data_IF_263160133133
#
_entry.id   IF_263160133133
#
_cell.length_a   1.000
_cell.length_b   1.000
_cell.length_c   1.000
_cell.angle_alpha   90.00
_cell.angle_beta   90.00
_cell.angle_gamma   90.00
#
_symmetry.space_group_name_H-M   'P 1'
#
loop_
_entity.id
_entity.type
_entity.pdbx_description
1 polymer ?
#
# COMPACT_ATOMS: atom_id res chain seq x y z
N UNK A 1 6.20 -4.62 -16.50
CA UNK A 1 7.33 -4.57 -15.24
C UNK A 1 6.94 -3.12 -14.39
N UNK A 2 6.97 -2.81 -13.40
CA UNK A 2 7.41 -2.23 -12.45
C UNK A 2 8.32 -0.39 -13.09
N UNK A 3 7.68 0.18 -13.42
CA UNK A 3 8.19 1.35 -14.39
C UNK A 3 8.93 2.35 -13.46
N UNK A 4 8.89 2.25 -12.06
CA UNK A 4 9.80 3.44 -11.21
C UNK A 4 9.70 2.75 -9.69
N UNK A 5 10.19 3.58 -9.02
CA UNK A 5 10.33 2.89 -7.53
C UNK A 5 8.79 3.00 -7.02
N UNK A 6 8.29 4.51 -7.10
CA UNK A 6 6.61 4.51 -6.87
C UNK A 6 5.82 3.04 -7.12
N UNK A 7 6.22 2.61 -8.59
CA UNK A 7 5.64 1.71 -8.67
C UNK A 7 5.89 0.17 -7.93
N UNK A 8 7.39 0.04 -8.05
CA UNK A 8 7.64 -0.99 -6.47
C UNK A 8 6.94 -1.11 -5.41
N UNK A 9 6.10 0.00 -4.74
CA UNK A 9 5.78 0.31 -3.62
C UNK A 9 4.55 -1.08 -4.17
N UNK A 10 3.86 -0.22 -4.94
CA UNK A 10 2.68 -0.75 -5.47
C UNK A 10 3.00 -2.27 -5.64
N UNK A 11 3.76 -2.79 -6.36
CA UNK A 11 3.94 -4.41 -6.75
C UNK A 11 3.89 -4.92 -4.70
N UNK A 12 4.86 -4.34 -4.14
CA UNK A 12 4.93 -4.83 -2.64
C UNK A 12 3.56 -5.14 -2.07
N UNK A 13 3.04 -4.15 -2.54
CA UNK A 13 1.77 -3.50 -1.56
C UNK A 13 0.35 -4.59 -2.61
N UNK A 14 0.80 -4.99 -4.09
CA UNK A 14 -0.17 -5.96 -4.10
C UNK A 14 -0.19 -7.44 -3.67
N UNK A 15 1.12 -7.72 -3.65
CA UNK A 15 1.69 -8.63 -2.86
C UNK A 15 1.40 -9.07 -1.56
N UNK A 16 1.12 -7.79 -0.78
CA UNK A 16 0.99 -8.33 0.55
C UNK A 16 -0.69 -7.94 0.96
N UNK A 17 -1.28 -7.61 0.15
CA UNK A 17 -2.85 -8.11 -0.44
C UNK A 17 -3.18 -9.63 -0.42
N UNK A 18 -2.51 -10.02 -1.90
CA UNK A 18 -2.40 -11.31 -1.91
C UNK A 18 -2.20 -12.31 -1.00
N UNK A 19 -1.34 -11.98 -0.45
CA UNK A 19 -0.95 -12.55 1.09
C UNK A 19 -2.33 -12.95 2.22
N UNK A 20 -2.56 -11.96 1.85
CA UNK A 20 -3.97 -11.74 3.27
C UNK A 20 -5.33 -12.37 2.31
N UNK A 21 -5.71 -12.29 1.55
CA UNK A 21 -6.28 -13.21 0.65
C UNK A 21 -6.50 -14.23 0.92
N UNK A 22 -4.92 -15.01 0.36
CA UNK A 22 -5.09 -16.32 0.87
C UNK A 22 -5.28 -16.56 2.38
N UNK A 23 -5.08 -15.74 3.18
CA UNK A 23 -5.52 -15.90 4.55
C UNK A 23 -7.20 -15.65 5.09
N UNK A 24 -8.06 -15.54 4.16
CA UNK A 24 -9.03 -15.45 4.35
C UNK A 24 -9.76 -13.63 4.28
N UNK A 25 -8.31 -12.95 4.54
CA UNK A 25 -8.43 -11.31 4.38
C UNK A 25 -9.06 -10.99 3.23
N UNK A 26 -9.92 -9.74 3.63
CA UNK A 26 -10.57 -9.11 2.39
C UNK A 26 -9.98 -8.11 1.96
N UNK A 27 -8.79 -7.98 1.51
CA UNK A 27 -7.69 -6.90 1.60
C UNK A 27 -8.41 -5.36 1.15
N UNK A 28 -9.31 -5.25 -0.34
CA UNK A 28 -10.23 -4.25 -0.97
C UNK A 28 -11.24 -3.73 -0.30
N UNK A 29 -11.81 -4.53 0.65
CA UNK A 29 -13.26 -4.16 1.75
C UNK A 29 -12.98 -3.83 2.96
N UNK A 30 -11.89 -4.05 3.50
CA UNK A 30 -11.73 -4.33 5.14
C UNK A 30 -11.44 -2.46 5.35
N UNK A 31 -12.39 -2.38 6.29
CA UNK A 31 -12.37 -1.03 7.24
C UNK A 31 -11.38 -1.25 8.27
N UNK A 32 -10.34 -0.11 8.50
CA UNK A 32 -9.75 -0.52 10.09
C UNK A 32 -9.20 1.04 10.19
N UNK A 33 -9.03 1.01 11.73
CA UNK A 33 -8.43 2.02 12.30
C UNK A 33 -7.26 2.55 12.45
N UNK A 34 -6.85 3.61 12.27
CA UNK A 34 -5.11 4.46 12.72
C UNK A 34 -5.35 5.72 12.72
N UNK A 35 -3.99 5.70 13.55
CA UNK A 35 -3.94 7.64 13.80
C UNK A 35 -2.24 7.98 13.10
N UNK A 36 -2.06 8.97 13.09
CA UNK A 36 -1.14 9.80 12.19
C UNK A 36 -0.88 10.82 13.44
N UNK A 37 0.52 10.81 13.75
CA UNK A 37 1.43 11.80 14.71
C UNK A 37 2.46 11.59 14.45
N UNK A 38 2.92 12.98 14.37
CA UNK A 38 4.27 13.55 13.52
C UNK A 38 4.84 12.67 12.53
N UNK A 39 3.55 12.42 11.51
CA UNK A 39 4.35 11.64 10.01
C UNK A 39 4.60 10.10 10.25
N UNK A 40 4.17 9.47 11.70
CA UNK A 40 4.01 8.47 12.16
C UNK A 40 2.59 8.00 12.12
N UNK A 41 2.12 6.66 11.30
CA UNK A 41 0.97 6.14 11.05
C UNK A 41 0.90 4.94 12.06
N UNK A 42 -0.35 5.12 12.92
CA UNK A 42 -0.06 3.58 13.85
C UNK A 42 -1.38 3.27 13.84
N UNK A 43 -1.24 1.66 13.68
CA UNK A 43 -2.76 0.31 13.63
C UNK A 43 -3.44 0.23 14.64
N UNK A 44 -4.63 1.05 14.91
CA UNK A 44 -5.52 0.50 16.14
C UNK A 44 -6.48 -0.29 16.41
N UNK A 45 -6.41 -1.08 14.85
CA UNK A 45 -7.70 -2.31 14.86
C UNK A 45 -7.22 -3.06 15.27
N UNK A 46 -8.72 -3.67 16.28
CA UNK A 46 -9.28 -4.86 17.04
C UNK A 46 -9.09 -6.08 16.30
N UNK A 47 -9.71 -6.31 14.85
CA UNK A 47 -9.98 -7.49 14.17
C UNK A 47 -8.17 -7.60 13.51
N UNK A 48 -7.92 -9.15 13.24
CA UNK A 48 -6.83 -9.28 12.64
C UNK A 48 -6.88 -9.18 11.40
N UNK A 49 -7.58 -8.97 10.43
CA UNK A 49 -7.79 -8.61 8.74
C UNK A 49 -7.57 -7.40 8.65
N UNK A 50 -8.33 -6.24 9.79
CA UNK A 50 -8.21 -4.80 9.35
C UNK A 50 -6.92 -4.40 10.14
N UNK A 51 -6.49 -4.63 11.19
CA UNK A 51 -4.79 -4.20 11.43
C UNK A 51 -3.92 -5.12 10.34
N UNK A 52 -4.05 -6.04 9.74
CA UNK A 52 -3.15 -6.40 8.41
C UNK A 52 -3.20 -5.33 7.46
N UNK A 53 -4.43 -5.01 7.37
CA UNK A 53 -4.82 -4.22 5.90
C UNK A 53 -4.19 -3.14 6.14
N UNK A 54 -4.23 -2.31 7.42
CA UNK A 54 -3.63 -1.10 7.75
C UNK A 54 -2.17 -1.70 7.74
N UNK A 55 -1.73 -2.13 7.81
CA UNK A 55 0.16 -2.67 7.69
C UNK A 55 0.79 -2.76 6.14
N UNK A 56 -0.17 -3.34 5.82
CA UNK A 56 0.41 -3.16 4.46
C UNK A 56 -0.17 -1.78 3.85
N UNK A 57 -0.79 -1.14 3.74
CA UNK A 57 -0.92 0.29 3.73
C UNK A 57 -0.40 1.28 4.58
N UNK A 58 0.28 1.10 5.97
CA UNK A 58 1.28 2.05 6.18
C UNK A 58 2.21 1.59 5.77
N UNK A 59 2.81 0.73 5.06
CA UNK A 59 3.94 0.43 4.68
C UNK A 59 4.59 0.74 2.88
N UNK A 60 3.08 1.25 2.24
CA UNK A 60 2.83 1.36 0.87
C UNK A 60 2.95 2.99 1.36
N UNK A 61 2.24 3.68 2.16
CA UNK A 61 1.87 4.96 2.35
C UNK A 61 3.66 5.49 2.70
N UNK A 62 4.43 4.97 3.20
CA UNK A 62 5.82 5.22 3.88
C UNK A 62 7.27 4.87 2.78
N UNK A 63 6.50 3.81 1.67
CA UNK A 63 7.59 3.38 0.76
C UNK A 63 7.34 4.71 -0.58
N UNK A 64 6.04 5.11 -0.83
CA UNK A 64 5.54 6.21 -1.58
C UNK A 64 6.16 7.56 -0.79
N UNK A 65 6.40 7.97 0.26
CA UNK A 65 7.20 9.14 1.10
C UNK A 65 8.56 9.48 0.58
N UNK A 66 9.06 7.92 0.63
CA UNK A 66 10.91 7.38 0.86
C UNK A 66 10.84 7.92 -0.95
N UNK A 67 9.84 8.25 -1.52
CA UNK A 67 10.57 7.77 -2.93
C UNK A 67 9.69 8.53 -3.84
N UNK A 68 9.58 9.78 -3.15
CA UNK A 68 8.69 10.92 -3.49
C UNK A 68 9.54 12.19 -4.41
N UNK A 69 10.80 12.01 -4.19
CA UNK A 69 12.19 12.37 -5.21
C UNK A 69 12.26 11.58 -6.49
N UNK A 70 11.57 11.02 -6.58
CA UNK A 70 11.57 9.93 -8.07
C UNK A 70 10.34 9.89 -8.25
N UNK A 71 9.56 10.54 -8.31
CA UNK A 71 8.34 10.40 -9.03
C UNK A 71 8.01 11.05 -10.01
N UNK A 72 7.55 10.42 -10.87
CA UNK A 72 7.10 10.75 -12.46
C UNK A 72 5.72 10.83 -12.73
N UNK A 73 5.55 12.10 -12.76
CA UNK A 73 3.73 12.18 -13.36
C UNK A 73 3.39 11.87 -14.73
N UNK A 74 4.72 11.88 -15.45
CA UNK A 74 4.04 11.14 -16.59
C UNK A 74 3.10 9.60 -16.35
N UNK A 75 3.88 8.94 -15.20
CA UNK A 75 3.17 7.48 -14.80
C UNK A 75 2.09 7.24 -14.06
N UNK A 76 1.50 8.68 -13.82
CA UNK A 76 0.35 8.79 -13.15
C UNK A 76 -1.05 7.80 -13.56
N UNK A 77 -1.38 8.24 -15.22
CA UNK A 77 -2.62 7.62 -15.59
C UNK A 77 -1.44 6.73 -16.80
N UNK A 78 -0.71 6.01 -16.59
CA UNK A 78 -0.29 5.47 -17.54
C UNK A 78 -0.89 3.95 -17.41
N UNK A 79 -1.24 4.01 -18.95
CA UNK A 79 -1.92 2.81 -19.95
C UNK A 79 -1.48 1.56 -19.60
N UNK A 80 -2.18 0.74 -18.72
CA UNK A 80 -1.93 -0.83 -18.46
C UNK A 80 -1.52 -1.66 -19.74
N UNK A 81 -1.88 -1.40 -21.40
CA UNK A 81 -1.25 -1.74 -22.32
C UNK A 81 0.26 -1.39 -22.85
N UNK A 82 1.13 -0.50 -22.07
CA UNK A 82 1.91 -0.23 -22.02
C UNK A 82 3.28 -0.06 -20.95
N UNK A 83 2.73 -1.40 -20.49
CA UNK A 83 3.02 -1.61 -19.24
C UNK A 83 4.27 -3.03 -19.54
#
# INVERSE_FOLDING_TARGET
MPKDNTDWCCWAHDRCYGELEKKGCNGGFQSYDYKVREGLVTCESRSYCSRRVCDCDRTLVYCLKRNLWSYNPDYQYYLKFNC
#
